data_IF_122019546945
#
_entry.id   IF_122019546945
#
_cell.length_a   1.000
_cell.length_b   1.000
_cell.length_c   1.000
_cell.angle_alpha   90.00
_cell.angle_beta   90.00
_cell.angle_gamma   90.00
#
_symmetry.space_group_name_H-M   'P 1'
#
loop_
_entity.id
_entity.type
_entity.pdbx_description
1 polymer ?
#
# COMPACT_ATOMS: atom_id res chain seq x y z
N UNK A 1 -53.65 -36.29 9.70
CA UNK A 1 -53.70 -34.66 8.99
C UNK A 1 -51.95 -34.29 9.62
N UNK A 2 -51.36 -34.92 8.66
CA UNK A 2 -49.95 -34.63 8.73
C UNK A 2 -49.92 -32.96 8.64
N UNK A 3 -49.10 -32.13 9.44
CA UNK A 3 -48.97 -31.15 9.36
C UNK A 3 -47.42 -30.83 8.53
N UNK A 4 -47.65 -30.46 7.68
CA UNK A 4 -46.05 -29.98 6.64
C UNK A 4 -45.60 -29.03 7.42
N UNK A 5 -44.47 -29.60 8.81
CA UNK A 5 -43.46 -28.86 8.86
C UNK A 5 -42.89 -27.91 7.77
N UNK A 6 -43.19 -27.13 6.89
CA UNK A 6 -41.78 -26.23 6.21
C UNK A 6 -41.01 -26.09 7.28
N UNK A 7 -39.32 -27.02 7.30
CA UNK A 7 -38.36 -26.02 7.64
C UNK A 7 -37.74 -24.81 7.77
N UNK A 8 -38.50 -23.41 7.82
CA UNK A 8 -38.03 -21.81 7.79
C UNK A 8 -36.82 -21.79 8.14
N UNK A 9 -35.81 -21.93 6.84
CA UNK A 9 -34.43 -21.46 7.41
C UNK A 9 -34.29 -20.00 7.93
N UNK A 10 -33.94 -19.90 8.99
CA UNK A 10 -33.67 -18.12 9.02
C UNK A 10 -32.82 -18.04 8.92
N UNK A 11 -32.01 -17.34 7.88
CA UNK A 11 -30.64 -16.78 7.98
C UNK A 11 -30.59 -15.92 8.42
N UNK A 12 -29.42 -15.57 9.67
CA UNK A 12 -28.95 -13.71 10.20
C UNK A 12 -28.61 -12.79 8.81
N UNK A 13 -28.42 -11.75 9.32
CA UNK A 13 -27.47 -11.27 8.57
C UNK A 13 -26.44 -11.37 8.54
N UNK A 14 -26.20 -10.97 7.06
CA UNK A 14 -24.53 -11.13 6.71
C UNK A 14 -23.68 -10.12 6.59
N UNK A 15 -22.53 -9.77 7.59
CA UNK A 15 -21.70 -9.04 7.70
C UNK A 15 -21.29 -8.35 5.84
N UNK A 16 -21.40 -7.53 5.67
CA UNK A 16 -20.98 -7.16 3.99
C UNK A 16 -19.34 -7.31 3.99
N UNK A 17 -19.67 -8.14 2.87
CA UNK A 17 -18.41 -8.55 1.84
C UNK A 17 -17.58 -7.45 1.00
N UNK A 18 -16.14 -7.23 1.07
CA UNK A 18 -15.56 -6.30 0.38
C UNK A 18 -15.67 -6.72 -1.24
N UNK A 19 -15.40 -8.17 -1.43
CA UNK A 19 -15.82 -9.14 -2.83
C UNK A 19 -16.48 -9.39 -2.77
N UNK A 20 -17.50 -10.25 -3.85
CA UNK A 20 -18.26 -10.96 -4.18
C UNK A 20 -17.67 -11.84 -4.11
N UNK A 21 -18.87 -13.13 -3.32
CA UNK A 21 -18.51 -14.30 -3.48
C UNK A 21 -17.35 -14.62 -2.41
N UNK A 22 -16.88 -13.57 -1.68
CA UNK A 22 -15.94 -14.05 -0.70
C UNK A 22 -15.88 -13.79 0.57
N UNK A 23 -15.63 -14.29 1.46
CA UNK A 23 -15.48 -13.77 3.55
C UNK A 23 -14.69 -12.70 3.73
N UNK A 24 -14.43 -11.79 2.89
CA UNK A 24 -13.88 -10.46 3.20
C UNK A 24 -14.26 -9.63 3.38
N UNK A 25 -14.70 -9.55 4.76
CA UNK A 25 -15.04 -8.46 5.19
C UNK A 25 -13.77 -7.09 5.59
N UNK A 26 -14.44 -6.02 5.57
CA UNK A 26 -13.40 -4.66 5.58
C UNK A 26 -12.11 -5.32 6.99
N UNK A 27 -13.03 -5.85 8.17
CA UNK A 27 -12.29 -5.87 9.38
C UNK A 27 -11.36 -6.94 9.27
N UNK A 28 -11.63 -8.09 8.16
CA UNK A 28 -10.66 -9.20 8.43
C UNK A 28 -9.58 -8.55 7.76
N UNK A 29 -10.08 -8.14 6.44
CA UNK A 29 -8.59 -7.51 5.55
C UNK A 29 -7.92 -6.46 5.91
N UNK A 30 -8.68 -5.29 7.14
CA UNK A 30 -7.74 -4.32 8.08
C UNK A 30 -6.54 -5.39 8.82
N UNK A 31 -7.23 -6.66 9.39
CA UNK A 31 -6.65 -7.22 10.38
C UNK A 31 -5.11 -7.89 9.63
N UNK A 32 -5.53 -8.15 8.19
CA UNK A 32 -4.18 -9.00 7.22
C UNK A 32 -3.25 -7.74 6.54
N UNK A 33 -3.89 -7.02 6.51
CA UNK A 33 -2.55 -5.83 5.79
C UNK A 33 -2.18 -5.40 7.38
N UNK A 34 -2.50 -5.22 8.44
CA UNK A 34 -1.79 -4.61 9.65
C UNK A 34 -0.82 -5.94 9.82
N UNK A 35 -1.32 -7.07 9.91
CA UNK A 35 -0.72 -7.84 10.20
C UNK A 35 0.97 -8.56 9.58
N UNK A 36 0.50 -7.93 8.41
CA UNK A 36 1.24 -8.41 7.07
C UNK A 36 2.69 -7.01 7.36
N UNK A 37 1.88 -5.94 7.17
CA UNK A 37 2.35 -4.98 6.87
C UNK A 37 3.22 -3.67 8.13
N UNK A 38 2.09 -3.47 9.35
CA UNK A 38 2.73 -3.78 10.11
C UNK A 38 3.49 -4.22 11.34
N UNK A 39 2.92 -5.02 11.13
CA UNK A 39 3.95 -6.31 12.15
C UNK A 39 4.85 -7.13 11.50
N UNK A 40 4.76 -6.95 10.37
CA UNK A 40 6.17 -7.44 9.28
C UNK A 40 5.80 -9.36 9.54
N UNK A 41 4.51 -9.78 9.39
CA UNK A 41 4.38 -11.00 9.15
C UNK A 41 4.16 -11.48 7.99
N UNK A 42 4.94 -12.65 7.62
CA UNK A 42 4.50 -13.50 6.18
C UNK A 42 3.18 -13.65 6.03
N UNK A 43 2.36 -13.81 5.20
CA UNK A 43 1.47 -14.49 4.58
C UNK A 43 1.11 -15.62 5.45
N UNK A 44 2.16 -16.36 5.04
CA UNK A 44 2.27 -18.40 5.46
C UNK A 44 2.22 -17.81 7.04
N UNK A 45 2.52 -17.51 7.63
CA UNK A 45 2.30 -17.39 9.05
C UNK A 45 1.05 -16.74 9.51
N UNK A 46 0.59 -15.72 9.10
CA UNK A 46 -0.86 -15.82 9.15
C UNK A 46 -1.76 -16.54 8.73
N UNK A 47 -1.40 -17.32 7.29
CA UNK A 47 -2.53 -18.37 7.47
C UNK A 47 -2.47 -19.70 8.08
N UNK A 48 -1.40 -19.77 9.15
CA UNK A 48 -1.12 -20.33 9.99
C UNK A 48 -1.72 -20.31 11.44
N UNK A 49 -1.88 -19.13 11.52
CA UNK A 49 -2.73 -18.83 13.09
C UNK A 49 -4.05 -18.72 12.57
N UNK A 50 -4.62 -18.44 11.56
CA UNK A 50 -6.35 -18.90 10.55
C UNK A 50 -6.73 -19.70 11.06
N UNK A 51 -5.62 -20.85 10.29
CA UNK A 51 -6.20 -22.12 10.70
C UNK A 51 -5.82 -22.92 11.90
N UNK A 52 -4.98 -22.64 12.91
CA UNK A 52 -4.99 -22.75 14.18
C UNK A 52 -6.77 -22.59 15.21
N UNK A 53 -7.03 -21.02 14.39
CA UNK A 53 -8.31 -20.99 15.15
C UNK A 53 -9.39 -21.35 13.82
N UNK A 54 -9.08 -22.04 13.26
CA UNK A 54 -10.06 -22.69 12.85
C UNK A 54 -11.00 -22.25 11.39
N UNK A 55 -10.30 -21.02 10.86
CA UNK A 55 -10.51 -20.93 9.36
C UNK A 55 -9.15 -20.72 8.50
N UNK A 56 -9.91 -21.71 7.63
CA UNK A 56 -9.12 -21.80 6.44
C UNK A 56 -8.78 -20.77 5.44
N UNK A 57 -7.98 -20.29 5.33
CA UNK A 57 -7.79 -19.25 4.57
C UNK A 57 -6.26 -19.12 3.75
N UNK A 58 -6.03 -19.64 2.50
CA UNK A 58 -4.84 -19.65 1.94
C UNK A 58 -4.15 -18.20 1.62
N UNK A 59 -2.74 -18.15 1.63
CA UNK A 59 -1.75 -16.72 1.86
C UNK A 59 -2.09 -16.64 -0.07
N UNK A 60 -2.44 -17.41 -1.00
CA UNK A 60 -2.45 -16.86 -1.81
C UNK A 60 -4.15 -15.63 -1.93
N UNK A 61 -5.23 -16.34 -1.11
CA UNK A 61 -6.65 -15.81 -1.77
C UNK A 61 -6.14 -14.22 -0.42
N UNK A 62 -5.48 -14.18 0.26
CA UNK A 62 -5.07 -13.05 1.05
C UNK A 62 -4.23 -12.27 0.51
N UNK A 63 -3.35 -12.88 -0.36
CA UNK A 63 -2.50 -12.20 -1.31
C UNK A 63 -3.47 -11.46 -2.09
N UNK A 64 -4.27 -11.90 -3.06
CA UNK A 64 -5.19 -11.63 -4.22
C UNK A 64 -6.04 -10.39 -3.43
N UNK A 65 -6.85 -10.46 -2.14
CA UNK A 65 -7.33 -9.75 -1.64
C UNK A 65 -6.49 -8.63 -1.42
N UNK A 66 -5.52 -8.44 -0.61
CA UNK A 66 -4.89 -7.18 -0.39
C UNK A 66 -4.16 -6.27 -1.61
N UNK A 67 -4.14 -7.15 -2.69
CA UNK A 67 -3.92 -6.47 -4.16
C UNK A 67 -4.97 -5.55 -4.65
N UNK A 68 -6.57 -6.83 -4.27
CA UNK A 68 -7.66 -5.89 -4.78
C UNK A 68 -8.25 -4.48 -3.93
N UNK A 69 -7.71 -4.72 -2.78
CA UNK A 69 -7.53 -3.19 -1.68
C UNK A 69 -7.21 -2.49 -1.96
N UNK A 70 -5.87 -2.27 -2.37
CA UNK A 70 -5.30 -1.91 -2.57
C UNK A 70 -5.57 -0.64 -3.69
N UNK A 71 -5.50 -1.77 -5.01
CA UNK A 71 -6.12 -0.81 -6.32
C UNK A 71 -7.65 0.03 -5.80
N UNK A 72 -8.28 -0.99 -5.25
CA UNK A 72 -9.74 -0.55 -5.24
C UNK A 72 -10.12 0.78 -3.90
N UNK A 73 -9.51 0.70 -3.20
CA UNK A 73 -9.57 1.37 -1.79
C UNK A 73 -8.66 2.06 -1.22
N UNK A 74 -7.20 1.83 -1.59
CA UNK A 74 -6.07 2.31 -0.82
C UNK A 74 -5.30 3.56 -1.83
N UNK A 75 -5.29 3.10 -3.78
CA UNK A 75 -5.39 3.98 -4.49
C UNK A 75 -5.35 5.27 -3.90
N UNK A 76 -6.86 5.85 -3.76
CA UNK A 76 -7.49 6.70 -4.27
C UNK A 76 -6.93 7.37 -2.75
N UNK A 77 -6.59 6.86 -1.62
CA UNK A 77 -5.85 7.58 -0.01
C UNK A 77 -4.33 8.01 -0.88
N UNK A 78 -3.59 7.03 -0.78
CA UNK A 78 -2.51 7.40 -1.35
C UNK A 78 -1.92 8.32 -2.71
N UNK A 79 -3.37 8.77 -2.98
CA UNK A 79 -3.25 9.90 -4.27
C UNK A 79 -3.54 10.59 -3.55
N UNK A 80 -4.65 11.29 -2.94
CA UNK A 80 -5.07 12.46 -1.52
C UNK A 80 -3.64 12.28 -0.89
N UNK A 81 -3.18 11.40 -0.05
CA UNK A 81 -2.21 12.10 0.40
C UNK A 81 -0.51 12.27 0.18
N UNK A 82 -0.44 11.85 -1.60
CA UNK A 82 0.33 12.84 -2.26
C UNK A 82 -0.25 13.71 -2.47
N UNK A 83 -1.10 13.90 -2.67
CA UNK A 83 -1.53 15.46 -3.26
C UNK A 83 -1.43 16.57 -2.34
N UNK A 84 -1.79 16.21 -0.58
CA UNK A 84 -1.10 16.72 0.19
C UNK A 84 0.03 17.25 0.80
N UNK A 85 0.39 16.23 0.89
CA UNK A 85 2.44 16.32 1.02
C UNK A 85 2.68 17.27 -0.13
N UNK A 86 2.38 17.81 -1.80
CA UNK A 86 2.98 18.67 -2.48
C UNK A 86 2.41 19.86 -1.81
N UNK A 87 1.65 20.21 -1.12
CA UNK A 87 0.19 21.27 -0.76
C UNK A 87 1.60 21.70 0.73
N UNK A 88 2.59 20.76 0.87
CA UNK A 88 3.46 20.79 2.28
C UNK A 88 4.73 22.27 1.70
N UNK A 89 5.04 22.75 2.85
CA UNK A 89 6.63 23.77 2.42
C UNK A 89 7.48 23.11 2.27
N UNK A 90 8.01 22.31 3.16
CA UNK A 90 9.38 21.19 3.13
C UNK A 90 8.75 19.69 3.10
N UNK A 91 9.26 19.08 1.95
CA UNK A 91 9.29 18.01 1.77
C UNK A 91 10.96 17.07 1.68
N UNK A 92 11.01 15.98 2.46
CA UNK A 92 11.97 15.43 2.44
C UNK A 92 11.95 13.73 1.58
N UNK A 93 12.96 13.35 0.82
CA UNK A 93 12.76 12.38 -0.23
C UNK A 93 14.11 11.46 -0.45
N UNK A 94 14.34 10.62 -0.08
CA UNK A 94 14.88 9.60 -0.33
C UNK A 94 15.03 8.11 -0.88
N UNK A 95 15.72 7.16 -1.33
CA UNK A 95 15.85 5.66 -2.13
C UNK A 95 16.20 5.14 -1.41
N UNK A 96 15.94 3.99 -1.32
CA UNK A 96 16.71 2.40 -1.25
C UNK A 96 16.33 1.06 -2.11
N UNK A 97 17.82 0.89 -2.13
CA UNK A 97 17.60 -0.65 -2.99
C UNK A 97 16.85 -1.53 -2.37
N UNK A 98 16.24 -2.20 -3.44
CA UNK A 98 15.12 -3.47 -2.65
C UNK A 98 14.99 -4.62 -4.22
N UNK A 99 15.46 -5.80 -3.39
CA UNK A 99 15.09 -6.97 -4.35
C UNK A 99 14.11 -7.28 -4.67
N UNK A 100 12.79 -7.52 -6.28
CA UNK A 100 11.84 -8.10 -6.45
C UNK A 100 12.38 -9.24 -7.33
N UNK A 101 11.37 -9.89 -6.62
CA UNK A 101 11.62 -11.43 -7.64
C UNK A 101 10.77 -10.96 -8.46
N UNK A 102 10.81 -11.52 -10.04
CA UNK A 102 10.08 -11.64 -11.55
C UNK A 102 9.37 -10.14 -11.06
N UNK A 103 9.70 -9.13 -11.51
CA UNK A 103 9.29 -8.06 -12.00
C UNK A 103 10.28 -7.50 -13.38
N UNK A 104 10.22 -9.03 -14.16
CA UNK A 104 10.56 -8.90 -15.84
C UNK A 104 11.45 -8.44 -15.96
N UNK A 105 12.84 -8.53 -14.92
CA UNK A 105 14.23 -8.27 -15.08
C UNK A 105 14.52 -8.99 -14.94
N UNK A 106 16.58 -9.14 -15.79
CA UNK A 106 17.44 -10.15 -15.08
C UNK A 106 17.44 -10.23 -13.69
N UNK A 107 17.46 -11.55 -13.27
CA UNK A 107 17.96 -11.76 -12.03
C UNK A 107 19.30 -11.01 -11.20
N UNK A 108 19.20 -10.60 -10.11
CA UNK A 108 19.94 -9.70 -9.13
C UNK A 108 19.72 -8.12 -9.83
N UNK A 109 18.75 -7.66 -10.69
CA UNK A 109 18.55 -6.43 -11.08
C UNK A 109 17.54 -5.37 -9.82
N UNK A 110 18.51 -4.28 -9.61
CA UNK A 110 18.16 -3.54 -8.44
C UNK A 110 16.97 -2.81 -8.87
N UNK A 111 15.81 -2.98 -8.34
CA UNK A 111 14.86 -2.28 -7.62
C UNK A 111 14.57 -0.95 -6.54
N UNK A 112 14.49 0.08 -6.82
CA UNK A 112 13.87 1.17 -5.64
C UNK A 112 12.84 1.82 -5.01
N UNK A 113 12.72 1.63 -3.62
CA UNK A 113 11.72 1.99 -3.02
C UNK A 113 12.06 3.45 -2.49
N UNK A 114 11.18 4.55 -3.04
CA UNK A 114 11.33 5.73 -2.74
C UNK A 114 10.81 6.35 -2.03
N UNK A 115 10.76 6.89 -0.90
CA UNK A 115 10.33 7.30 0.73
C UNK A 115 10.01 8.90 0.26
N UNK A 116 8.93 9.61 0.47
CA UNK A 116 8.58 11.01 0.45
C UNK A 116 7.81 11.24 1.48
N UNK A 117 8.37 11.91 2.41
CA UNK A 117 8.33 12.85 3.66
C UNK A 117 7.77 13.85 3.71
N UNK A 118 6.59 14.85 4.39
CA UNK A 118 6.59 15.84 4.60
C UNK A 118 7.11 16.51 6.06
N UNK A 119 8.06 17.49 6.16
CA UNK A 119 9.26 17.70 6.95
C UNK A 119 8.44 18.44 8.08
N UNK A 120 9.10 18.20 9.13
CA UNK A 120 8.56 18.33 10.24
C UNK A 120 8.45 19.55 10.89
N UNK A 121 8.57 20.45 10.05
CA UNK A 121 7.95 21.82 10.12
C UNK A 121 6.15 22.14 9.24
N UNK A 122 6.09 21.02 8.80
CA UNK A 122 4.59 21.26 8.13
C UNK A 122 3.72 21.55 9.08
N UNK A 123 2.86 22.12 9.24
CA UNK A 123 1.72 22.60 10.02
C UNK A 123 0.32 21.08 9.63
N UNK A 124 1.03 20.20 8.54
CA UNK A 124 0.17 18.88 8.54
C UNK A 124 0.45 18.06 9.09
N UNK A 125 0.09 16.80 9.69
CA UNK A 125 0.46 15.62 10.31
C UNK A 125 1.83 15.38 9.27
N UNK A 126 2.38 14.39 9.79
CA UNK A 126 3.42 13.73 8.82
C UNK A 126 2.65 12.96 7.75
N UNK A 127 3.09 13.00 6.67
CA UNK A 127 2.60 12.06 5.37
C UNK A 127 3.88 11.69 5.24
N UNK A 128 3.74 9.89 4.75
CA UNK A 128 4.96 9.30 4.25
C UNK A 128 3.83 8.53 2.99
N UNK A 129 4.77 8.52 2.05
CA UNK A 129 4.35 7.87 0.77
C UNK A 129 5.67 7.08 -0.01
N UNK A 130 5.58 5.81 0.22
CA UNK A 130 6.34 4.91 -0.63
C UNK A 130 6.17 4.37 -1.98
N UNK A 131 6.82 4.83 -2.80
CA UNK A 131 6.75 4.59 -4.14
C UNK A 131 7.65 3.48 -4.30
N UNK A 132 7.09 2.39 -5.27
CA UNK A 132 8.57 1.16 -5.96
C UNK A 132 8.58 1.83 -7.47
N UNK A 133 9.85 1.67 -7.49
CA UNK A 133 10.65 2.12 -8.99
C UNK A 133 11.36 1.27 -9.63
N UNK A 134 11.06 0.67 -10.75
CA UNK A 134 12.24 -0.71 -11.18
C UNK A 134 14.19 0.15 -11.41
N UNK A 135 13.61 1.29 -10.88
CA UNK A 135 15.11 2.26 -11.18
C UNK A 135 15.28 3.34 -10.51
N UNK A 136 16.62 3.86 -10.37
CA UNK A 136 16.97 4.82 -9.63
C UNK A 136 17.53 5.80 -10.91
N UNK A 137 16.13 6.60 -11.92
CA UNK A 137 16.43 7.01 -12.49
C UNK A 137 15.84 8.65 -12.14
N UNK A 138 16.26 9.93 -12.87
CA UNK A 138 15.75 11.20 -12.00
C UNK A 138 14.62 11.37 -12.58
N UNK A 139 13.94 11.03 -13.69
CA UNK A 139 12.45 10.88 -13.91
C UNK A 139 11.68 10.80 -12.99
N UNK A 140 11.79 9.25 -11.88
CA UNK A 140 11.03 9.34 -10.76
C UNK A 140 10.56 10.80 -9.96
N UNK A 141 11.53 11.40 -9.21
CA UNK A 141 11.57 12.53 -8.40
C UNK A 141 10.60 13.72 -9.53
N UNK A 142 11.11 13.85 -10.38
CA UNK A 142 10.84 14.98 -11.33
C UNK A 142 9.39 14.68 -11.76
N UNK A 143 9.11 13.58 -11.54
CA UNK A 143 7.38 13.25 -11.78
C UNK A 143 6.46 13.18 -10.98
N UNK A 144 7.22 12.94 -9.60
CA UNK A 144 6.66 13.40 -8.04
C UNK A 144 6.73 14.58 -8.01
N UNK A 145 7.46 15.42 -7.87
CA UNK A 145 7.22 16.76 -7.58
C UNK A 145 7.02 17.92 -8.49
N UNK A 146 6.39 17.44 -9.32
CA UNK A 146 6.48 18.07 -10.67
C UNK A 146 5.43 19.26 -10.77
N UNK A 147 4.79 19.46 -9.54
CA UNK A 147 4.00 20.49 -9.10
C UNK A 147 3.61 20.89 -7.51
N UNK A 148 5.10 20.54 -7.10
CA UNK A 148 5.83 20.93 -5.53
C UNK A 148 6.42 22.04 -6.14
N UNK A 149 5.79 23.95 -5.42
CA UNK A 149 6.62 24.98 -4.78
C UNK A 149 7.24 24.85 -3.12
N UNK A 150 8.28 23.97 -3.03
CA UNK A 150 8.60 24.06 -2.08
C UNK A 150 9.66 23.87 -1.41
N UNK A 151 10.60 23.63 -0.78
CA UNK A 151 11.71 23.02 -0.34
C UNK A 151 12.22 21.67 -0.49
N UNK A 152 12.48 20.82 -1.14
CA UNK A 152 12.50 19.41 -1.20
C UNK A 152 14.22 19.10 -0.88
N UNK A 153 14.48 18.39 0.66
CA UNK A 153 15.25 18.08 1.24
C UNK A 153 16.07 16.63 0.88
N UNK A 154 17.32 16.44 0.60
CA UNK A 154 17.78 15.10 0.20
C UNK A 154 19.26 14.92 0.46
N UNK A 155 19.62 13.98 0.48
CA UNK A 155 20.92 13.00 0.31
C UNK A 155 22.09 13.92 -0.32
N UNK A 156 21.79 15.28 -0.89
CA UNK A 156 22.67 15.65 -2.01
C UNK A 156 22.93 14.74 -3.54
N UNK A 157 22.30 13.54 -3.60
CA UNK A 157 22.37 12.63 -4.85
C UNK A 157 22.55 13.39 -6.21
N UNK A 158 23.35 12.77 -7.05
CA UNK A 158 23.15 13.80 -8.58
C UNK A 158 21.86 13.92 -9.60
N UNK A 159 20.87 13.20 -8.83
CA UNK A 159 19.78 12.76 -9.71
C UNK A 159 18.68 14.22 -9.24
N UNK A 160 18.74 14.48 -7.74
CA UNK A 160 18.07 15.81 -6.78
C UNK A 160 18.81 16.29 -7.83
N UNK A 161 19.74 17.00 -7.88
CA UNK A 161 20.80 18.66 -8.55
C UNK A 161 19.99 18.74 -10.22
N UNK A 162 19.45 18.09 -10.83
CA UNK A 162 18.65 18.19 -12.47
C UNK A 162 17.04 18.30 -11.82
N UNK A 163 16.92 18.17 -10.71
CA UNK A 163 15.34 18.82 -10.47
C UNK A 163 15.39 20.57 -10.45
N UNK A 164 16.35 21.12 -9.77
CA UNK A 164 16.65 22.41 -9.52
C UNK A 164 17.02 23.59 -10.59
N UNK A 165 17.54 22.63 -12.13
CA UNK A 165 17.92 23.11 -13.15
C UNK A 165 16.27 23.09 -13.90
N UNK A 166 15.27 22.77 -13.91
CA UNK A 166 14.16 22.50 -14.21
C UNK A 166 12.74 23.20 -13.57
N UNK A 167 13.34 23.44 -12.57
CA UNK A 167 12.45 24.22 -11.83
C UNK A 167 12.73 25.59 -11.50
N UNK A 168 13.76 26.01 -12.06
CA UNK A 168 14.48 27.55 -12.28
C UNK A 168 14.19 28.46 -13.44
#
# INVERSE_FOLDING_TARGET
TDGEHQDEFLRGDHPETMFRGSIATPSLEAAIINAKYVNSNPLDRISRDFQANGLNLSKQTMSNWTVWTAERYLSPVCDLMRKRQLEAHVNQSDETPVDVIHDGRPAGSKSYMWVHITGELSPVPPIIVYEYQKTRHSDHPKAYYKDFDGVLVTDGLEQYHKLERDLA
#
